data_IF_388181872863
#
_entry.id   IF_388181872863
#
_cell.length_a   1.000
_cell.length_b   1.000
_cell.length_c   1.000
_cell.angle_alpha   90.00
_cell.angle_beta   90.00
_cell.angle_gamma   90.00
#
_symmetry.space_group_name_H-M   'P 1'
#
loop_
_entity.id
_entity.type
_entity.pdbx_description
1 polymer ?
#
# COMPACT_ATOMS: atom_id res chain seq x y z
N UNK A 1 3.47 -0.42 -22.95
CA UNK A 1 2.16 0.21 -22.23
C UNK A 1 1.15 -0.38 -22.66
N UNK A 2 0.16 -0.46 -22.43
CA UNK A 2 -0.89 -1.22 -22.94
C UNK A 2 -1.63 -0.44 -23.35
N UNK A 3 -2.09 -0.96 -24.67
CA UNK A 3 -3.32 -0.12 -25.66
C UNK A 3 -4.52 0.51 -24.62
N UNK A 4 -4.60 1.51 -24.63
CA UNK A 4 -6.42 2.10 -23.73
C UNK A 4 -7.53 2.57 -24.71
N UNK A 5 -7.03 1.97 -25.99
CA UNK A 5 -8.19 2.47 -27.21
C UNK A 5 -9.60 1.80 -26.94
N UNK A 6 -9.70 0.62 -26.96
CA UNK A 6 -10.79 -0.20 -26.42
C UNK A 6 -11.09 -0.59 -24.82
N UNK A 7 -10.95 -0.12 -24.13
CA UNK A 7 -10.83 -0.44 -22.61
C UNK A 7 -12.81 0.53 -22.39
N UNK A 8 -13.80 -0.71 -22.32
CA UNK A 8 -14.79 0.05 -21.54
C UNK A 8 -14.82 0.17 -20.14
N UNK A 9 -15.16 1.66 -20.15
CA UNK A 9 -14.74 2.03 -18.94
C UNK A 9 -15.81 2.07 -17.70
N UNK A 10 -16.65 1.92 -18.32
CA UNK A 10 -17.90 1.23 -17.29
C UNK A 10 -18.35 -0.45 -16.48
N UNK A 11 -17.13 -0.69 -17.11
CA UNK A 11 -16.82 -2.05 -15.88
C UNK A 11 -15.45 -1.77 -14.87
N UNK A 12 -14.83 -0.91 -15.07
CA UNK A 12 -13.90 0.09 -13.91
C UNK A 12 -14.03 0.27 -12.94
N UNK A 13 -13.73 0.40 -11.90
CA UNK A 13 -14.34 0.54 -10.56
C UNK A 13 -13.19 1.98 -10.25
N UNK A 14 -13.78 3.05 -9.76
CA UNK A 14 -13.21 4.32 -9.24
C UNK A 14 -12.63 4.38 -7.52
N UNK A 15 -11.35 4.83 -7.91
CA UNK A 15 -10.72 4.71 -6.50
C UNK A 15 -10.09 5.99 -6.17
N UNK A 16 -10.79 6.75 -5.00
CA UNK A 16 -10.26 8.23 -4.48
C UNK A 16 -9.21 7.61 -3.77
N UNK A 17 -8.69 8.91 -2.86
CA UNK A 17 -8.17 9.60 -1.90
C UNK A 17 -8.59 7.96 -0.76
N UNK A 18 -7.84 7.57 0.36
CA UNK A 18 -8.36 6.85 1.07
C UNK A 18 -9.06 5.54 1.28
N UNK A 19 -9.06 4.87 -0.25
CA UNK A 19 -9.93 3.83 -0.25
C UNK A 19 -8.61 3.11 -0.92
N UNK A 20 -9.59 1.46 -0.37
CA UNK A 20 -8.24 0.70 -0.73
C UNK A 20 -8.52 -0.47 -1.82
N UNK A 21 -7.71 -1.00 -2.00
CA UNK A 21 -8.14 -1.87 -3.50
C UNK A 21 -7.29 -3.28 -3.17
N UNK A 22 -8.25 -4.58 -3.04
CA UNK A 22 -8.05 -5.77 -2.28
C UNK A 22 -8.25 -6.95 -3.32
N UNK A 23 -6.99 -7.69 -3.36
CA UNK A 23 -7.15 -9.04 -4.07
C UNK A 23 -6.63 -10.17 -3.11
N UNK A 24 -7.16 -11.38 -2.73
CA UNK A 24 -7.42 -12.70 -2.37
C UNK A 24 -6.32 -13.84 -3.27
N UNK A 25 -6.13 -13.36 -4.64
CA UNK A 25 -5.85 -14.18 -5.64
C UNK A 25 -4.57 -14.98 -4.59
N UNK A 26 -4.10 -15.93 -4.85
CA UNK A 26 -2.44 -16.57 -4.59
C UNK A 26 -1.59 -16.27 -2.95
N UNK A 27 -2.52 -15.49 -2.14
CA UNK A 27 -2.29 -14.96 -0.79
C UNK A 27 -1.45 -16.09 -0.18
N UNK A 28 -1.99 -17.17 0.23
CA UNK A 28 -1.08 -18.24 0.45
C UNK A 28 0.00 -18.40 -0.28
N UNK A 29 -0.06 -18.66 -1.56
CA UNK A 29 1.15 -19.31 -2.02
C UNK A 29 2.41 -17.90 -2.40
N UNK A 30 1.87 -17.16 -2.52
CA UNK A 30 3.22 -15.84 -2.46
C UNK A 30 3.16 -15.49 -0.87
N UNK A 31 3.02 -15.75 -0.13
CA UNK A 31 3.19 -15.53 1.30
C UNK A 31 2.44 -14.31 1.99
N UNK A 32 1.92 -13.44 0.84
CA UNK A 32 1.70 -11.95 0.95
C UNK A 32 0.25 -11.48 0.81
N UNK A 33 -0.35 -10.65 1.81
CA UNK A 33 -1.97 -9.85 1.31
C UNK A 33 -2.25 -9.00 0.54
N UNK A 34 -2.06 -8.84 -0.85
CA UNK A 34 -2.24 -7.99 -1.54
C UNK A 34 -3.57 -6.61 -1.48
N UNK A 35 -3.00 -5.93 -0.70
CA UNK A 35 -3.71 -4.60 -0.60
C UNK A 35 -3.01 -3.58 -0.60
N UNK A 36 -3.77 -2.51 -1.22
CA UNK A 36 -3.09 -1.20 -1.36
C UNK A 36 -3.85 -0.16 -1.30
N UNK A 37 -3.77 1.13 -0.38
CA UNK A 37 -4.49 2.02 -0.23
C UNK A 37 -3.72 3.47 -1.28
N UNK A 38 -5.16 3.98 -1.91
CA UNK A 38 -5.27 5.02 -2.82
C UNK A 38 -4.77 6.49 -1.89
N UNK A 39 -3.46 7.32 -2.34
CA UNK A 39 -2.78 8.46 -1.57
C UNK A 39 -3.06 9.62 -2.51
N UNK A 40 -3.36 9.48 -3.39
CA UNK A 40 -3.38 10.62 -4.81
C UNK A 40 -4.42 11.69 -4.31
N UNK A 41 -4.58 12.77 -5.32
CA UNK A 41 -5.78 13.68 -5.32
C UNK A 41 -6.64 12.95 -6.16
N UNK A 42 -6.39 13.51 -7.54
CA UNK A 42 -7.02 12.60 -8.28
C UNK A 42 -7.77 11.02 -8.46
N UNK A 43 -9.15 11.12 -8.66
CA UNK A 43 -9.77 9.17 -8.95
C UNK A 43 -8.79 8.94 -9.72
N UNK A 44 -8.22 7.79 -9.55
CA UNK A 44 -8.33 6.44 -10.69
C UNK A 44 -8.86 5.49 -10.98
N UNK A 45 -8.95 4.85 -11.92
CA UNK A 45 -9.83 3.75 -12.81
C UNK A 45 -8.76 2.54 -12.43
N UNK A 46 -9.59 1.25 -11.50
CA UNK A 46 -8.72 0.13 -11.56
C UNK A 46 -9.79 -1.26 -12.13
N UNK A 47 -8.86 -2.38 -12.30
CA UNK A 47 -9.83 -3.19 -12.90
C UNK A 47 -10.99 -3.92 -11.81
N UNK A 48 -11.95 -4.19 -12.40
CA UNK A 48 -13.24 -4.47 -11.72
C UNK A 48 -12.59 -6.15 -10.88
N UNK A 49 -11.73 -6.46 -11.22
CA UNK A 49 -11.17 -7.87 -10.45
C UNK A 49 -10.60 -7.62 -9.18
N UNK A 50 -10.30 -6.48 -8.70
CA UNK A 50 -10.00 -5.87 -7.39
C UNK A 50 -11.39 -5.56 -6.21
N UNK A 51 -11.11 -6.05 -5.07
CA UNK A 51 -12.41 -5.67 -4.44
C UNK A 51 -12.07 -4.14 -3.79
N UNK A 52 -13.16 -3.41 -3.64
CA UNK A 52 -12.65 -1.62 -2.94
C UNK A 52 -13.53 -2.01 -2.17
N UNK A 53 -12.90 -0.79 -1.21
CA UNK A 53 -13.47 -0.81 0.38
C UNK A 53 -12.62 0.58 1.01
N UNK A 54 -13.70 1.05 1.92
CA UNK A 54 -12.87 2.30 2.81
C UNK A 54 -13.42 2.10 4.15
N UNK A 55 -12.63 2.98 4.90
CA UNK A 55 -13.14 3.01 6.49
C UNK A 55 -14.09 3.81 6.74
N UNK A 56 -15.28 3.72 7.14
CA UNK A 56 -16.01 4.44 7.81
C UNK A 56 -16.42 5.23 8.57
N UNK A 57 -15.99 4.43 9.86
CA UNK A 57 -15.45 4.70 11.19
C UNK A 57 -13.95 5.55 11.15
N UNK A 58 -13.49 7.05 10.72
CA UNK A 58 -12.56 7.50 10.77
C UNK A 58 -12.26 8.02 12.32
N UNK A 59 -13.21 7.95 12.86
CA UNK A 59 -13.05 8.41 14.16
C UNK A 59 -12.62 7.33 15.01
N UNK A 60 -12.43 6.20 14.96
CA UNK A 60 -11.80 4.89 15.49
C UNK A 60 -10.70 4.52 15.05
N UNK A 61 -10.68 4.47 13.28
CA UNK A 61 -9.61 3.85 12.78
C UNK A 61 -8.95 4.77 11.37
N UNK A 62 -7.82 5.31 11.79
CA UNK A 62 -7.11 6.01 10.90
C UNK A 62 -6.59 4.95 9.71
N UNK A 63 -6.94 5.26 8.00
CA UNK A 63 -6.64 4.38 7.44
C UNK A 63 -5.05 4.03 6.82
N UNK A 64 -4.65 4.91 7.17
CA UNK A 64 -3.11 4.94 7.09
C UNK A 64 -2.12 3.76 8.12
N UNK A 65 -3.05 3.97 9.06
CA UNK A 65 -2.66 2.92 10.67
C UNK A 65 -3.35 1.70 10.27
N UNK A 66 -4.52 1.63 9.54
CA UNK A 66 -5.05 -0.18 9.20
C UNK A 66 -4.24 -0.15 8.16
N UNK A 67 -3.64 0.39 7.04
CA UNK A 67 -3.02 0.07 5.79
C UNK A 67 -1.50 -0.52 6.66
N UNK A 68 -0.77 0.59 7.16
CA UNK A 68 0.72 0.05 8.26
C UNK A 68 0.54 -1.68 9.03
N UNK A 69 -1.14 -1.93 9.70
CA UNK A 69 -1.38 -3.30 9.97
C UNK A 69 -0.76 -4.62 8.89
N UNK A 70 -1.60 -4.32 7.84
CA UNK A 70 -1.30 -5.27 6.59
C UNK A 70 0.01 -4.77 5.86
N UNK A 71 1.19 -4.43 6.02
CA UNK A 71 2.44 -4.28 5.86
C UNK A 71 3.33 -4.80 6.58
N UNK A 72 2.75 -5.38 7.61
CA UNK A 72 3.29 -6.56 8.27
C UNK A 72 3.90 -8.13 7.69
N UNK A 73 4.71 -8.60 8.19
CA UNK A 73 4.98 -9.85 7.92
C UNK A 73 3.78 -11.12 8.82
N UNK A 74 3.60 -10.69 10.14
CA UNK A 74 2.78 -11.28 10.89
C UNK A 74 1.46 -11.00 9.73
N UNK A 75 0.98 -10.33 9.58
CA UNK A 75 -0.57 -10.03 9.05
C UNK A 75 0.09 -11.16 7.93
N UNK A 76 0.86 -10.83 6.74
CA UNK A 76 1.14 -11.72 5.81
C UNK A 76 1.51 -13.06 5.74
N UNK A 77 1.72 -13.65 6.89
CA UNK A 77 1.66 -14.86 7.59
C UNK A 77 0.15 -15.50 8.23
N UNK A 78 -0.83 -14.37 8.84
CA UNK A 78 -1.76 -14.88 9.60
C UNK A 78 -2.87 -14.97 7.70
N UNK A 79 -2.94 -14.05 7.12
CA UNK A 79 -3.30 -13.97 5.66
C UNK A 79 -2.87 -15.63 4.82
N UNK A 80 -2.07 -15.83 4.61
CA UNK A 80 -1.40 -17.25 3.92
C UNK A 80 -2.37 -18.25 5.27
N UNK A 81 -2.11 -18.61 5.87
CA UNK A 81 -2.77 -19.20 6.96
C UNK A 81 -4.36 -19.47 7.15
N UNK A 82 -4.86 -18.16 6.57
CA UNK A 82 -6.53 -18.17 6.42
C UNK A 82 -6.71 -18.73 5.01
N UNK A 83 -5.74 -18.71 4.15
CA UNK A 83 -6.49 -18.91 3.04
C UNK A 83 -6.53 -20.69 2.29
N UNK A 84 -7.63 -20.54 1.62
CA UNK A 84 -7.94 -21.93 0.79
C UNK A 84 -7.01 -22.82 0.57
N UNK A 85 -7.40 -24.03 0.86
CA UNK A 85 -6.12 -25.11 0.67
C UNK A 85 -6.07 -25.52 -1.42
N UNK A 86 -6.68 -24.98 -1.85
CA UNK A 86 -6.80 -24.82 -3.25
C UNK A 86 -5.07 -24.15 -3.77
N UNK A 87 -4.99 -24.81 -5.13
CA UNK A 87 -3.92 -24.80 -6.10
C UNK A 87 -3.11 -22.92 -6.09
N UNK A 88 -4.15 -22.52 -6.12
CA UNK A 88 -4.30 -21.24 -6.17
C UNK A 88 -4.33 -20.18 -4.57
N UNK A 89 -4.16 -20.94 -3.75
CA UNK A 89 -4.83 -20.65 -2.33
C UNK A 89 -4.56 -19.03 -1.97
N UNK A 90 -6.08 -18.82 -2.07
CA UNK A 90 -6.85 -17.59 -2.18
C UNK A 90 -7.06 -16.93 -0.88
N UNK A 91 -7.39 -16.34 -0.32
CA UNK A 91 -7.42 -15.67 0.81
C UNK A 91 -8.98 -14.46 0.20
N UNK A 92 -10.09 -15.05 0.57
CA UNK A 92 -11.55 -14.62 0.14
C UNK A 92 -11.70 -13.18 1.25
N UNK A 93 -13.12 -12.39 0.18
CA UNK A 93 -12.90 -11.29 0.72
C UNK A 93 -13.63 -11.82 2.11
N UNK A 94 -14.62 -12.22 2.40
CA UNK A 94 -15.55 -12.62 3.70
C UNK A 94 -14.86 -12.85 5.00
N UNK A 95 -13.57 -14.15 4.47
CA UNK A 95 -12.41 -14.60 5.36
C UNK A 95 -11.19 -13.24 5.76
N UNK A 96 -11.21 -12.46 4.68
CA UNK A 96 -10.64 -11.00 5.13
C UNK A 96 -11.32 -10.40 5.93
N UNK A 97 -12.17 -9.91 5.68
CA UNK A 97 -13.65 -8.88 6.35
C UNK A 97 -13.66 -9.71 8.06
N UNK A 98 -13.04 -10.96 8.11
CA UNK A 98 -13.28 -11.56 9.50
C UNK A 98 -11.86 -11.42 10.15
N UNK A 99 -11.02 -11.29 9.72
CA UNK A 99 -9.52 -10.50 10.85
C UNK A 99 -9.80 -9.78 11.64
N UNK A 100 -9.71 -9.97 12.98
CA UNK A 100 -9.68 -9.47 13.71
C UNK A 100 -8.29 -8.70 14.14
N UNK A 101 -8.41 -7.42 14.25
CA UNK A 101 -6.80 -6.60 14.51
C UNK A 101 -7.42 -5.69 15.98
N UNK A 102 -6.46 -5.85 16.86
CA UNK A 102 -6.16 -4.94 17.65
C UNK A 102 -6.01 -3.49 17.59
N UNK A 103 -6.89 -2.12 17.91
CA UNK A 103 -6.60 -1.26 17.58
C UNK A 103 -6.60 -0.45 19.12
N UNK A 104 -5.01 0.71 18.85
CA UNK A 104 -5.10 1.49 20.19
C UNK A 104 -5.78 2.37 19.95
N UNK A 105 -5.77 3.56 20.81
CA UNK A 105 -6.49 4.64 21.19
C UNK A 105 -5.53 5.66 19.72
N UNK A 106 -6.73 6.29 19.40
CA UNK A 106 -6.82 7.07 17.99
C UNK A 106 -5.78 7.97 17.95
N UNK A 107 -5.24 8.61 19.66
CA UNK A 107 -3.90 9.00 19.22
C UNK A 107 -2.58 8.67 18.97
N UNK A 108 -2.50 7.24 19.70
CA UNK A 108 -1.58 6.33 19.73
C UNK A 108 -1.39 5.97 18.20
N UNK A 109 -2.63 5.91 17.12
CA UNK A 109 -2.81 5.06 16.60
C UNK A 109 -1.56 6.48 15.09
N UNK A 110 -2.51 7.69 15.25
CA UNK A 110 -1.85 8.75 14.52
C UNK A 110 -0.28 8.98 15.12
N UNK A 111 0.26 8.78 16.45
CA UNK A 111 1.51 8.91 16.67
C UNK A 111 2.13 7.90 15.49
N UNK A 112 1.77 6.79 15.84
CA UNK A 112 2.35 5.71 14.34
C UNK A 112 2.60 6.01 13.28
N UNK A 113 1.14 6.42 12.55
CA UNK A 113 1.46 7.37 11.01
C UNK A 113 2.55 7.98 10.86
N UNK A 114 2.69 9.42 12.17
CA UNK A 114 3.98 10.02 11.87
C UNK A 114 4.77 9.78 11.92
N UNK A 115 5.11 8.63 12.79
CA UNK A 115 6.35 8.02 12.21
C UNK A 115 6.75 7.73 10.74
N UNK A 116 5.70 6.84 11.08
CA UNK A 116 5.47 5.80 9.46
C UNK A 116 5.96 6.80 7.87
N UNK A 117 5.38 8.05 8.40
CA UNK A 117 5.35 9.05 7.36
C UNK A 117 6.62 9.81 7.32
N UNK A 118 7.31 10.03 8.57
CA UNK A 118 8.47 10.63 8.80
C UNK A 118 9.51 9.78 8.53
N UNK A 119 9.35 8.27 8.32
CA UNK A 119 10.66 7.31 7.75
C UNK A 119 10.59 7.35 6.12
N UNK A 120 9.10 7.55 5.72
CA UNK A 120 8.93 7.46 3.92
C UNK A 120 9.90 8.51 3.71
N UNK A 121 9.24 9.82 4.31
CA UNK A 121 9.92 11.39 3.82
C UNK A 121 11.53 10.99 3.93
N UNK A 122 12.10 10.29 5.05
CA UNK A 122 13.51 10.26 4.90
C UNK A 122 14.22 9.68 4.28
N UNK A 123 13.15 8.32 3.27
CA UNK A 123 14.05 7.35 2.78
C UNK A 123 13.93 8.13 1.39
N UNK A 124 12.89 8.87 1.27
CA UNK A 124 12.59 9.53 -0.38
C UNK A 124 13.99 11.08 -0.26
N UNK A 125 14.10 11.43 0.75
CA UNK A 125 15.11 12.32 0.76
C UNK A 125 17.05 11.71 0.70
N UNK A 126 17.32 10.31 1.38
CA UNK A 126 17.87 9.58 1.14
C UNK A 126 18.65 9.22 -0.29
N UNK A 127 17.12 9.04 -0.50
CA UNK A 127 17.18 8.49 -2.05
C UNK A 127 18.05 9.50 -2.87
N UNK A 128 17.51 10.73 -2.92
CA UNK A 128 17.56 12.03 -3.68
C UNK A 128 19.32 12.61 -3.33
N UNK A 129 19.45 12.57 -2.35
CA UNK A 129 21.21 12.59 -1.87
C UNK A 129 21.49 11.90 -2.47
N UNK A 130 21.69 10.45 -2.13
CA UNK A 130 22.58 9.77 -3.03
C UNK A 130 22.66 9.53 -4.49
N UNK A 131 21.84 9.75 -5.04
CA UNK A 131 21.77 9.87 -6.84
C UNK A 131 22.26 11.02 -6.94
N UNK A 132 22.16 12.43 -6.07
CA UNK A 132 22.79 13.95 -6.37
C UNK A 132 24.42 13.71 -5.99
N UNK A 133 24.65 13.55 -4.45
CA UNK A 133 26.28 13.60 -4.25
C UNK A 133 27.17 13.12 -5.31
N UNK A 134 26.78 12.13 -5.89
CA UNK A 134 28.25 11.72 -6.41
C UNK A 134 28.13 12.47 -7.81
N UNK A 135 26.86 13.15 -8.27
CA UNK A 135 27.54 14.37 -9.40
C UNK A 135 28.05 15.46 -8.85
N UNK A 136 27.67 16.34 -7.69
CA UNK A 136 27.98 17.21 -6.87
C UNK A 136 30.04 17.35 -6.69
N UNK A 137 30.33 16.13 -6.11
CA UNK A 137 31.37 15.45 -5.81
C UNK A 137 32.28 15.53 -6.89
N UNK A 138 32.00 15.42 -8.41
CA UNK A 138 32.39 15.17 -9.55
C UNK A 138 32.76 17.31 -10.55
N UNK A 139 31.57 17.69 -10.02
CA UNK A 139 32.07 18.66 -10.77
C UNK A 139 32.49 19.12 -9.61
N UNK A 140 33.04 19.26 -8.28
CA UNK A 140 33.81 20.10 -7.64
C UNK A 140 35.13 19.43 -7.67
N UNK A 141 35.77 18.43 -8.25
CA UNK A 141 37.02 17.81 -8.54
C UNK A 141 37.52 18.60 -9.74
N UNK A 142 36.71 18.59 -10.74
CA UNK A 142 36.65 19.13 -12.11
C UNK A 142 36.84 20.69 -11.96
N UNK A 143 35.90 21.66 -10.95
CA UNK A 143 36.27 22.93 -11.20
C UNK A 143 37.88 23.48 -10.46
N UNK A 144 38.35 22.40 -9.39
CA UNK A 144 39.00 21.96 -8.60
C UNK A 144 40.54 22.18 -9.65
N UNK A 145 40.73 21.13 -10.83
CA UNK A 145 41.89 21.25 -11.76
C UNK A 145 41.79 22.33 -12.65
N UNK A 146 41.22 23.63 -12.48
CA UNK A 146 41.87 24.10 -13.48
C UNK A 146 42.66 25.54 -13.05
#
# INVERSE_FOLDING_TARGET
MADTNDLDETKYKIVRKNRFAYSGMQTGRDGCIRIAMYIGTEPILISPAYTTFEIIKTDVVIPSYFFMKFLSKEMDRYGAFCSDGSIRSNLDWEVFCDIEIELPSIEIQQKYVDIYNSMILNGQKYDFIKNICPVLIKGSIEEGKR
#
